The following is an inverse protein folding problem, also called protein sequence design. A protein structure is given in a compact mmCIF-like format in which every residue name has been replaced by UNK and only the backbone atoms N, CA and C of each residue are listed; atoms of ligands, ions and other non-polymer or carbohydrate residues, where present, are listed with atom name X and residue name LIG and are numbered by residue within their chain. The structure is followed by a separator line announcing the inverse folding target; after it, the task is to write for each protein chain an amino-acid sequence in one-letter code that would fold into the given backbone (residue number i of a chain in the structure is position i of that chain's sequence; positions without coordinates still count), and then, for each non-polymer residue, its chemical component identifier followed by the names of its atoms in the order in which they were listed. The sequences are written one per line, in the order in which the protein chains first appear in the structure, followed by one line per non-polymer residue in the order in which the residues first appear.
data_IF_628540587078
#
_entry.id   IF_628540587078
#
_cell.length_a   1.000
_cell.length_b   1.000
_cell.length_c   1.000
_cell.angle_alpha   90.00
_cell.angle_beta   90.00
_cell.angle_gamma   90.00
#
_symmetry.space_group_name_H-M   'P 1'
#
loop_
_entity.id
_entity.type
_entity.pdbx_description
1 polymer ?
#
# COMPACT_ATOMS: atom_id res chain seq x y z
N UNK A 1 -2.33 -9.16 -18.87
CA UNK A 1 -2.49 -8.35 -17.50
C UNK A 1 -4.33 -8.12 -17.08
N UNK A 2 -5.02 -8.76 -16.49
CA UNK A 2 -6.01 -7.85 -15.91
C UNK A 2 -6.44 -6.78 -15.63
N UNK A 3 -7.34 -5.76 -16.10
CA UNK A 3 -7.42 -4.26 -15.54
C UNK A 3 -7.68 -4.27 -13.87
N UNK A 4 -8.09 -5.34 -13.18
CA UNK A 4 -8.46 -5.74 -11.71
C UNK A 4 -6.72 -5.73 -11.11
N UNK A 5 -5.96 -6.61 -11.63
CA UNK A 5 -4.91 -6.54 -11.46
C UNK A 5 -3.61 -5.99 -11.11
N UNK A 6 -4.19 -5.14 -12.28
CA UNK A 6 -2.98 -3.13 -12.56
C UNK A 6 -4.09 -2.33 -11.71
N UNK A 7 -5.27 -2.19 -11.52
CA UNK A 7 -5.70 -1.39 -10.44
C UNK A 7 -5.08 -1.93 -9.11
N UNK A 8 -5.24 -2.84 -8.48
CA UNK A 8 -4.65 -3.32 -7.31
C UNK A 8 -3.13 -3.16 -7.13
N UNK A 9 -2.67 -3.63 -8.42
CA UNK A 9 -1.18 -2.92 -8.26
C UNK A 9 -0.91 -1.23 -7.91
N UNK A 10 -1.51 -0.65 -8.72
CA UNK A 10 -1.11 0.72 -8.43
C UNK A 10 -1.75 1.26 -7.36
N UNK A 11 -3.07 0.56 -6.91
CA UNK A 11 -2.97 0.94 -5.01
C UNK A 11 -1.99 0.95 -4.52
N UNK A 12 -1.48 -0.11 -4.50
CA UNK A 12 -0.17 -0.84 -3.39
C UNK A 12 0.60 0.26 -3.88
N UNK A 13 1.70 0.54 -5.14
CA UNK A 13 2.43 1.76 -5.30
C UNK A 13 1.81 3.04 -4.69
N UNK A 14 0.71 3.29 -4.74
CA UNK A 14 0.18 4.34 -4.11
C UNK A 14 0.48 4.37 -2.41
N UNK A 15 -0.20 3.11 -1.70
CA UNK A 15 0.30 2.91 -0.24
C UNK A 15 1.82 2.57 -0.02
N UNK A 16 2.83 2.49 -0.95
CA UNK A 16 4.00 2.03 -0.59
C UNK A 16 4.53 3.64 -0.85
N UNK A 17 4.37 5.04 -1.18
CA UNK A 17 5.08 5.86 -2.05
C UNK A 17 3.91 6.26 -0.68
N UNK A 18 3.13 6.37 -0.30
CA UNK A 18 2.36 7.09 1.04
C UNK A 18 3.15 6.81 2.17
N UNK A 19 3.51 5.50 2.46
CA UNK A 19 3.56 5.05 3.67
C UNK A 19 5.22 5.60 3.81
N UNK A 20 6.21 5.90 2.34
CA UNK A 20 7.22 6.48 2.53
C UNK A 20 7.38 8.12 2.90
N UNK A 21 6.58 8.86 2.55
CA UNK A 21 5.90 10.23 2.62
C UNK A 21 6.06 10.28 4.24
N UNK A 22 5.07 9.57 4.51
CA UNK A 22 4.81 9.66 6.41
C UNK A 22 6.35 9.01 7.01
N UNK A 23 6.78 8.21 6.90
CA UNK A 23 8.13 8.02 6.89
C UNK A 23 9.02 9.25 7.14
N UNK A 24 9.41 9.42 5.89
CA UNK A 24 9.92 10.98 5.55
C UNK A 24 9.78 12.26 6.55
N UNK A 25 7.92 12.78 6.97
CA UNK A 25 7.67 13.05 7.63
C UNK A 25 8.00 13.27 9.21
N UNK A 26 7.89 11.45 9.63
CA UNK A 26 8.45 11.32 11.09
C UNK A 26 10.41 11.39 10.68
N UNK A 27 10.59 11.46 10.18
CA UNK A 27 12.11 11.52 10.03
C UNK A 27 12.43 13.23 9.93
N UNK A 28 11.97 14.30 9.74
CA UNK A 28 12.00 15.29 9.64
C UNK A 28 11.42 16.04 11.35
N UNK A 29 10.29 15.17 11.91
CA UNK A 29 10.10 15.60 13.11
C UNK A 29 10.80 15.35 14.20
N UNK A 30 12.14 14.39 13.73
CA UNK A 30 12.86 14.06 15.48
C UNK A 30 13.26 12.67 14.35
N UNK A 31 13.53 11.69 13.46
CA UNK A 31 14.00 10.56 13.22
C UNK A 31 13.32 9.52 14.18
N UNK A 32 12.54 8.45 13.35
CA UNK A 32 12.93 7.00 13.69
C UNK A 32 13.45 6.31 14.70
N UNK A 33 14.79 6.81 14.40
CA UNK A 33 16.10 6.04 14.39
C UNK A 33 16.51 4.38 14.13
N UNK A 34 15.46 4.07 12.81
CA UNK A 34 15.87 2.93 12.53
C UNK A 34 16.43 2.98 10.88
N UNK A 35 17.02 2.44 10.63
CA UNK A 35 17.95 2.43 8.90
C UNK A 35 16.99 2.64 7.89
N UNK A 36 17.30 2.79 6.35
CA UNK A 36 16.81 2.57 5.28
C UNK A 36 16.50 1.38 4.81
N UNK A 37 16.65 0.33 5.26
CA UNK A 37 16.37 -1.22 4.39
C UNK A 37 15.58 -1.34 5.24
N UNK A 38 15.29 -1.62 6.96
CA UNK A 38 13.94 -1.67 7.82
C UNK A 38 12.85 -0.52 6.86
N UNK A 39 12.85 0.52 6.40
CA UNK A 39 12.14 1.37 6.18
C UNK A 39 11.26 0.74 4.65
N UNK A 40 12.37 0.11 3.89
CA UNK A 40 12.28 0.12 2.51
C UNK A 40 11.64 -1.46 2.29
N UNK A 41 11.97 -2.32 3.58
CA UNK A 41 11.03 -3.50 3.82
C UNK A 41 9.42 -2.89 4.53
N UNK A 42 9.37 -2.58 5.11
CA UNK A 42 8.26 -1.64 5.19
C UNK A 42 7.01 -1.07 4.36
N UNK A 43 7.81 -0.27 3.55
CA UNK A 43 6.93 0.36 2.57
C UNK A 43 6.94 -1.16 1.58
N UNK A 44 7.52 -2.07 1.50
CA UNK A 44 6.69 -3.11 -0.04
C UNK A 44 5.94 -3.95 1.03
N UNK A 45 5.68 -4.21 2.34
CA UNK A 45 4.44 -4.77 2.84
C UNK A 45 3.59 -4.15 2.72
N UNK A 46 3.43 -2.90 2.81
CA UNK A 46 2.45 -1.82 2.90
C UNK A 46 1.71 -1.75 1.69
N UNK A 47 3.02 -1.87 0.69
CA UNK A 47 1.94 -1.90 -0.76
C UNK A 47 1.40 -2.92 -1.04
N UNK A 48 2.33 -4.57 -0.97
CA UNK A 48 1.53 -5.26 -0.77
C UNK A 48 -0.41 -5.90 -0.07
N UNK A 49 -0.06 -5.12 1.14
CA UNK A 49 -1.25 -4.88 1.83
C UNK A 49 -2.27 -4.48 1.62
N UNK A 50 -1.79 -2.92 0.85
CA UNK A 50 -2.58 -2.03 -0.38
C UNK A 50 -3.37 -2.61 -1.14
N UNK A 51 -2.62 -3.39 -2.09
CA UNK A 51 -2.80 -4.23 -3.74
C UNK A 51 -3.85 -4.93 -3.18
N UNK A 52 -3.33 -6.07 -1.70
CA UNK A 52 -4.19 -7.05 -1.80
C UNK A 52 -5.82 -6.75 -1.28
N UNK A 53 -5.72 -5.64 -0.66
CA UNK A 53 -7.33 -5.28 0.03
C UNK A 53 -7.52 -4.43 -0.81
N UNK A 54 -6.81 -3.82 -2.06
CA UNK A 54 -8.05 -3.53 -2.59
C UNK A 54 -8.68 -4.52 -3.48
N UNK A 55 -7.72 -5.40 -3.99
CA UNK A 55 -8.15 -6.57 -4.99
C UNK A 55 -9.70 -6.89 -4.39
N UNK A 56 -9.46 -7.27 -2.77
CA UNK A 56 -10.04 -8.20 -1.89
C UNK A 56 -11.77 -7.41 -1.95
N UNK A 57 -11.94 -5.80 -1.52
CA UNK A 57 -12.70 -5.06 -1.68
C UNK A 57 -13.33 -4.72 -2.95
N UNK A 58 -12.41 -4.93 -4.17
CA UNK A 58 -13.63 -4.84 -5.40
C UNK A 58 -13.97 -6.39 -5.64
N UNK A 59 -13.27 -7.51 -5.10
CA UNK A 59 -14.23 -8.41 -5.44
C UNK A 59 -15.65 -8.60 -4.24
N UNK A 60 -15.38 -8.29 -3.39
CA UNK A 60 -16.79 -8.19 -2.04
C UNK A 60 -17.47 -6.99 -2.57
N UNK A 61 -17.48 -5.95 -3.29
CA UNK A 61 -18.47 -4.76 -3.58
C UNK A 61 -19.07 -5.16 -4.88
N UNK A 62 -18.72 -5.92 -5.60
CA UNK A 62 -19.48 -6.52 -6.99
C UNK A 62 -20.41 -7.86 -6.23
N UNK A 63 -19.98 -8.62 -5.53
CA UNK A 63 -21.01 -9.46 -4.87
C UNK A 63 -21.83 -8.79 -4.05
N UNK A 64 -21.37 -7.58 -3.29
CA UNK A 64 -22.61 -7.14 -2.54
C UNK A 64 -23.97 -6.43 -3.11
N UNK A 65 -23.21 -5.87 -4.40
CA UNK A 65 -24.10 -5.00 -5.64
C UNK A 65 -25.29 -6.58 -6.20
N UNK A 66 -24.78 -7.87 -5.78
CA UNK A 66 -25.61 -9.17 -6.34
C UNK A 66 -26.52 -9.81 -5.65
N UNK A 67 -26.19 -9.19 -4.04
CA UNK A 67 -27.07 -10.22 -2.85
C UNK A 67 -28.44 -8.79 -2.37
#
# INVERSE_FOLDING_TARGET
MRPRTKSGLLWGVIGALGFLVLVQAAELGGGLGIGLTPKLGLAVVVGVVTAATSYVLETWLVRSERA
#
